data_IF_659301638871
#
_entry.id   IF_659301638871
#
_cell.length_a   1.000
_cell.length_b   1.000
_cell.length_c   1.000
_cell.angle_alpha   90.00
_cell.angle_beta   90.00
_cell.angle_gamma   90.00
#
_symmetry.space_group_name_H-M   'P 1'
#
loop_
_entity.id
_entity.type
_entity.pdbx_description
1 polymer ?
#
# COMPACT_ATOMS: atom_id res chain seq x y z
N UNK A 1 22.02 -18.52 -25.83
CA UNK A 1 22.03 -17.50 -24.54
C UNK A 1 19.76 -17.35 -24.83
N UNK A 2 19.39 -18.05 -24.01
CA UNK A 2 18.15 -18.66 -24.11
C UNK A 2 17.01 -17.13 -23.19
N UNK A 3 16.55 -16.92 -23.72
CA UNK A 3 15.22 -16.00 -23.14
C UNK A 3 14.60 -15.65 -21.81
N UNK A 4 14.27 -16.96 -20.92
CA UNK A 4 14.13 -16.96 -20.06
C UNK A 4 14.60 -16.34 -18.74
N UNK A 5 15.83 -16.31 -18.73
CA UNK A 5 16.80 -15.93 -17.89
C UNK A 5 16.51 -14.48 -17.58
N UNK A 6 16.46 -13.53 -18.66
CA UNK A 6 16.57 -12.30 -18.31
C UNK A 6 15.36 -11.21 -17.78
N UNK A 7 14.12 -12.43 -18.25
CA UNK A 7 12.37 -12.17 -17.93
C UNK A 7 13.13 -12.53 -16.30
N UNK A 8 13.17 -13.92 -15.56
CA UNK A 8 13.25 -14.14 -14.40
C UNK A 8 14.39 -12.98 -13.39
N UNK A 9 15.36 -12.54 -13.48
CA UNK A 9 16.01 -11.57 -13.38
C UNK A 9 15.01 -10.31 -12.94
N UNK A 10 14.63 -9.48 -13.92
CA UNK A 10 13.29 -8.49 -13.96
C UNK A 10 12.70 -8.92 -13.30
N UNK A 11 11.54 -9.80 -13.04
CA UNK A 11 10.56 -10.46 -11.62
C UNK A 11 11.46 -10.68 -10.64
N UNK A 12 12.61 -10.96 -10.15
CA UNK A 12 13.00 -11.28 -8.62
C UNK A 12 13.39 -9.43 -8.36
N UNK A 13 13.59 -8.66 -9.30
CA UNK A 13 14.13 -7.17 -8.80
C UNK A 13 13.01 -6.61 -8.36
N UNK A 14 11.89 -6.50 -9.21
CA UNK A 14 10.73 -6.39 -9.46
C UNK A 14 10.26 -6.62 -8.12
N UNK A 15 9.36 -8.05 -7.53
CA UNK A 15 9.41 -8.95 -6.50
C UNK A 15 10.68 -8.12 -5.15
N UNK A 16 11.28 -8.21 -4.98
CA UNK A 16 12.37 -7.76 -4.04
C UNK A 16 12.08 -6.23 -3.84
N UNK A 17 12.03 -5.20 -4.80
CA UNK A 17 11.64 -3.78 -4.67
C UNK A 17 9.92 -3.68 -3.76
N UNK A 18 8.96 -4.72 -3.92
CA UNK A 18 8.05 -4.64 -3.21
C UNK A 18 7.98 -5.14 -1.87
N UNK A 19 8.84 -6.00 -2.10
CA UNK A 19 9.11 -6.84 -0.21
C UNK A 19 9.60 -5.21 0.23
N UNK A 20 10.59 -4.49 -0.32
CA UNK A 20 11.26 -3.81 0.34
C UNK A 20 10.28 -2.36 0.97
N UNK A 21 9.46 -2.21 0.20
CA UNK A 21 8.59 -0.98 -0.33
C UNK A 21 7.68 -1.46 0.77
N UNK A 22 7.01 -2.94 0.87
CA UNK A 22 6.19 -3.29 2.24
C UNK A 22 6.73 -3.29 3.55
N UNK A 23 7.88 -3.83 3.71
CA UNK A 23 8.42 -4.16 4.63
C UNK A 23 8.61 -2.32 5.60
N UNK A 24 9.49 -1.66 4.51
CA UNK A 24 9.74 -0.34 4.93
C UNK A 24 8.73 0.66 5.08
N UNK A 25 7.84 0.91 3.77
CA UNK A 25 6.58 1.50 3.97
C UNK A 25 4.99 1.19 4.93
N UNK A 26 5.41 -0.10 5.20
CA UNK A 26 4.28 -0.47 5.92
C UNK A 26 4.28 0.03 7.42
N UNK A 27 5.00 -0.15 8.08
CA UNK A 27 5.33 -0.16 9.62
C UNK A 27 5.85 1.71 9.59
N UNK A 28 6.54 2.25 8.43
CA UNK A 28 6.53 3.87 8.30
C UNK A 28 4.95 4.54 8.34
N UNK A 29 3.94 3.88 7.30
CA UNK A 29 2.68 4.54 7.57
C UNK A 29 1.95 4.01 8.16
N UNK A 30 2.33 3.26 8.61
CA UNK A 30 1.47 2.77 10.19
C UNK A 30 1.54 3.75 11.37
N UNK A 31 3.03 4.20 11.80
CA UNK A 31 3.26 4.58 12.59
C UNK A 31 2.92 6.18 12.48
N UNK A 32 2.68 6.39 11.13
CA UNK A 32 2.47 8.11 10.74
C UNK A 32 0.96 7.92 10.83
N UNK A 33 -0.01 7.04 10.42
CA UNK A 33 -0.77 6.80 10.93
C UNK A 33 -1.21 7.09 12.40
N UNK A 34 -0.66 6.00 13.14
CA UNK A 34 -1.36 6.00 14.80
C UNK A 34 -0.72 7.80 15.44
N UNK A 35 0.19 8.06 14.72
CA UNK A 35 0.61 9.60 15.05
C UNK A 35 -0.33 10.68 15.16
N UNK A 36 -0.59 10.46 14.24
CA UNK A 36 -1.75 11.38 13.34
C UNK A 36 -3.40 11.28 13.82
N UNK A 37 -3.61 9.69 14.12
CA UNK A 37 -4.83 9.64 15.13
C UNK A 37 -4.68 10.14 16.46
N UNK A 38 -3.27 9.69 17.19
CA UNK A 38 -3.11 10.10 18.58
C UNK A 38 -3.60 11.66 18.66
N UNK A 39 -2.66 12.03 17.60
CA UNK A 39 -3.07 13.54 17.99
C UNK A 39 -4.22 14.41 17.30
N UNK A 40 -4.59 13.72 16.68
CA UNK A 40 -6.28 13.70 16.06
C UNK A 40 -7.38 14.00 17.03
N UNK A 41 -7.23 12.73 18.15
CA UNK A 41 -7.82 12.06 19.11
C UNK A 41 -8.09 12.93 19.62
N UNK A 42 -6.72 13.56 20.85
CA UNK A 42 -6.37 14.65 21.52
C UNK A 42 -6.85 15.62 21.57
N UNK A 43 -6.70 16.48 20.33
CA UNK A 43 -7.35 17.47 19.84
C UNK A 43 -8.79 17.52 20.09
N UNK A 44 -9.45 16.75 19.40
CA UNK A 44 -10.68 16.40 19.22
C UNK A 44 -11.46 16.29 20.53
N UNK A 45 -10.69 15.81 21.71
CA UNK A 45 -11.21 15.66 23.09
C UNK A 45 -10.61 17.04 23.74
N UNK A 46 -9.75 17.87 23.32
CA UNK A 46 -9.27 19.03 24.28
C UNK A 46 -9.99 20.29 23.90
N UNK A 47 -10.49 20.25 22.69
CA UNK A 47 -11.37 21.14 21.74
C UNK A 47 -12.44 20.56 20.81
N UNK A 48 -13.40 20.52 21.48
CA UNK A 48 -14.58 19.43 21.03
C UNK A 48 -15.29 20.62 19.56
N UNK A 49 -14.56 21.14 18.76
CA UNK A 49 -14.78 21.21 17.42
C UNK A 49 -13.37 21.59 16.64
N UNK A 50 -12.51 21.63 17.35
CA UNK A 50 -11.21 22.01 16.62
C UNK A 50 -11.08 20.82 15.14
N UNK A 51 -11.17 20.84 14.00
CA UNK A 51 -11.18 20.22 12.76
C UNK A 51 -9.66 20.01 12.55
N UNK A 52 -9.46 19.00 11.99
CA UNK A 52 -8.23 18.65 11.50
C UNK A 52 -7.48 19.87 10.31
N UNK A 53 -6.69 20.32 10.58
CA UNK A 53 -5.79 21.23 9.54
C UNK A 53 -5.77 20.41 7.83
N UNK A 54 -5.94 21.53 7.15
CA UNK A 54 -5.96 20.89 5.69
C UNK A 54 -4.71 19.64 5.29
N UNK A 55 -3.62 20.59 5.94
CA UNK A 55 -2.50 19.70 6.05
C UNK A 55 -2.37 18.25 6.64
N UNK A 56 -2.99 18.40 7.98
CA UNK A 56 -3.16 16.99 8.61
C UNK A 56 -4.09 15.84 8.01
N UNK A 57 -5.11 16.54 7.35
CA UNK A 57 -5.90 15.88 6.52
C UNK A 57 -5.47 15.17 5.18
N UNK A 58 -4.89 15.73 4.37
CA UNK A 58 -4.32 15.64 3.35
C UNK A 58 -3.00 14.53 3.52
N UNK A 59 -2.22 14.44 4.76
CA UNK A 59 -0.99 13.60 5.43
C UNK A 59 -1.91 12.09 6.01
N UNK A 60 -3.41 12.58 6.43
CA UNK A 60 -4.25 11.03 6.90
C UNK A 60 -4.18 10.19 5.09
N UNK A 61 -5.00 11.11 4.39
CA UNK A 61 -5.50 10.54 2.91
C UNK A 61 -4.50 9.96 2.01
N UNK A 62 -3.22 10.37 2.31
CA UNK A 62 -2.09 10.19 1.76
C UNK A 62 -1.54 8.41 2.41
N UNK A 63 -1.37 8.96 4.16
CA UNK A 63 -0.83 7.58 4.21
C UNK A 63 -2.09 6.20 4.35
N UNK A 64 -3.52 6.53 4.23
CA UNK A 64 -4.11 5.82 3.96
C UNK A 64 -4.23 5.15 2.35
N UNK A 65 -4.16 5.71 1.67
CA UNK A 65 -3.62 5.31 0.26
C UNK A 65 -2.21 4.58 0.30
N UNK A 66 -1.33 4.91 0.78
CA UNK A 66 -0.16 4.15 1.07
C UNK A 66 -0.44 2.96 1.41
N UNK A 67 -1.07 2.76 2.41
CA UNK A 67 -1.28 1.50 3.48
C UNK A 67 -2.22 0.27 2.35
N UNK A 68 -3.53 1.28 1.61
CA UNK A 68 -3.74 0.47 0.71
C UNK A 68 -3.36 -0.76 0.19
N UNK A 69 -2.62 0.55 -1.06
CA UNK A 69 -1.46 0.27 -1.84
C UNK A 69 0.05 -0.78 -1.94
N UNK A 70 -0.23 -0.47 0.02
CA UNK A 70 1.18 -1.68 0.02
C UNK A 70 0.08 -3.10 0.53
N UNK A 71 -0.96 -2.76 0.88
CA UNK A 71 -1.79 -4.30 1.42
C UNK A 71 -2.48 -5.11 -0.07
N UNK A 72 -2.36 -4.16 -1.13
CA UNK A 72 -2.71 -4.62 -2.50
C UNK A 72 -1.65 -5.45 -3.32
N UNK A 73 -0.48 -4.68 -2.80
CA UNK A 73 0.88 -5.20 -3.56
C UNK A 73 1.63 -6.44 -3.57
N UNK A 74 0.95 -7.45 -2.28
CA UNK A 74 1.30 -8.76 -2.08
C UNK A 74 0.70 -9.63 -3.01
N UNK A 75 -1.01 -9.20 -3.28
CA UNK A 75 -1.57 -9.32 -4.18
C UNK A 75 -1.24 -9.90 -5.80
N UNK A 76 -0.66 -8.88 -6.13
CA UNK A 76 -0.14 -8.39 -7.57
C UNK A 76 1.09 -9.30 -7.69
N UNK A 77 1.55 -9.33 -6.29
CA UNK A 77 2.82 -10.58 -6.29
C UNK A 77 2.48 -11.30 -6.45
N UNK A 78 1.25 -12.06 -6.12
CA UNK A 78 0.48 -13.83 -6.44
C UNK A 78 0.30 -13.78 -7.46
N UNK A 79 -0.14 -12.86 -8.12
CA UNK A 79 -0.71 -12.91 -9.44
C UNK A 79 0.50 -13.25 -10.69
N UNK A 80 1.57 -12.61 -10.19
CA UNK A 80 2.78 -12.79 -11.28
C UNK A 80 3.20 -13.56 -11.36
N UNK A 81 3.45 -14.80 -9.66
CA UNK A 81 3.98 -15.93 -9.07
C UNK A 81 3.33 -16.66 -9.87
N UNK A 82 1.78 -16.83 -9.83
CA UNK A 82 1.25 -18.32 -10.18
C UNK A 82 1.05 -17.83 -12.12
N UNK A 83 1.42 -16.97 -12.76
CA UNK A 83 1.85 -16.84 -14.04
C UNK A 83 0.45 -16.12 -14.97
N UNK A 84 0.14 -15.31 -14.44
CA UNK A 84 -1.01 -14.56 -14.80
C UNK A 84 -2.62 -14.75 -15.05
N UNK A 85 -2.24 -16.02 -13.68
CA UNK A 85 -3.71 -16.95 -13.57
C UNK A 85 -4.11 -15.98 -12.05
N UNK A 86 -5.30 -15.71 -11.84
CA UNK A 86 -5.42 -14.82 -10.62
C UNK A 86 -6.36 -16.02 -9.54
N UNK A 87 -5.05 -16.36 -8.85
CA UNK A 87 -5.77 -17.50 -7.81
C UNK A 87 -6.54 -16.95 -6.36
N UNK A 88 -6.67 -15.59 -6.43
CA UNK A 88 -7.47 -14.97 -5.41
C UNK A 88 -9.05 -14.86 -5.83
N UNK A 89 -9.65 -14.40 -4.72
CA UNK A 89 -11.08 -14.44 -4.85
C UNK A 89 -11.26 -13.24 -6.34
N UNK A 90 -12.38 -13.63 -6.75
CA UNK A 90 -12.61 -12.94 -8.20
C UNK A 90 -13.08 -11.41 -7.61
N UNK A 91 -13.64 -11.14 -6.49
CA UNK A 91 -13.86 -9.60 -6.09
C UNK A 91 -12.25 -8.73 -6.00
N UNK A 92 -11.00 -9.44 -5.64
CA UNK A 92 -9.96 -8.76 -5.29
C UNK A 92 -9.22 -8.14 -6.71
N UNK A 93 -9.60 -8.99 -7.68
CA UNK A 93 -8.96 -8.56 -9.40
C UNK A 93 -9.20 -7.19 -9.95
N UNK A 94 -10.62 -7.07 -9.41
CA UNK A 94 -10.95 -5.39 -9.88
C UNK A 94 -10.37 -4.17 -9.17
N UNK A 95 -10.30 -5.05 -7.94
CA UNK A 95 -10.08 -4.09 -6.58
C UNK A 95 -8.71 -3.55 -6.74
N UNK A 96 -7.73 -4.46 -6.98
CA UNK A 96 -6.19 -4.61 -6.74
C UNK A 96 -6.03 -3.12 -8.14
N UNK A 97 -6.90 -3.91 -9.80
CA UNK A 97 -6.49 -3.47 -10.70
C UNK A 97 -6.54 -1.39 -10.60
N UNK A 98 -8.17 -1.61 -9.94
CA UNK A 98 -8.35 -0.10 -9.04
C UNK A 98 -7.46 0.90 -8.53
N UNK A 99 -7.04 0.00 -7.73
CA UNK A 99 -5.99 0.58 -6.41
C UNK A 99 -4.39 0.75 -7.17
N UNK A 100 -4.37 0.43 -8.51
CA UNK A 100 -2.84 0.42 -8.91
C UNK A 100 -3.07 1.50 -10.00
N UNK A 101 -3.96 1.66 -10.97
CA UNK A 101 -4.53 2.23 -12.36
C UNK A 101 -5.36 3.78 -11.80
N UNK A 102 -5.70 3.93 -10.69
CA UNK A 102 -6.72 5.39 -10.12
C UNK A 102 -6.19 5.85 -9.57
#
# INVERSE_FOLDING_TARGET
>A
PSPPQAAAMSAALILTVYILTFTVGFPANVFTLAVLLAKSRRRCRRHRGAALTAAELLLLNLTVADLLLLLFLPFKMAEAAAGMAWPLPAALCPLANFCFYS
#
